data_IF_696423420074
#
_entry.id   IF_696423420074
#
_cell.length_a   1.000
_cell.length_b   1.000
_cell.length_c   1.000
_cell.angle_alpha   90.00
_cell.angle_beta   90.00
_cell.angle_gamma   90.00
#
_symmetry.space_group_name_H-M   'P 1'
#
loop_
_entity.id
_entity.type
_entity.pdbx_description
1 polymer ?
#
# COMPACT_ATOMS: atom_id res chain seq x y z
N UNK A 1 -2.85 -18.84 22.05
CA UNK A 1 -0.69 -19.19 21.54
C UNK A 1 0.39 -18.43 21.95
N UNK A 2 -0.27 -17.10 22.14
CA UNK A 2 0.85 -15.81 22.49
C UNK A 2 0.83 -15.67 23.87
N UNK A 3 -0.73 -15.04 24.57
CA UNK A 3 -1.42 -15.18 25.41
C UNK A 3 -1.60 -16.57 26.73
N UNK A 4 -1.08 -17.50 26.09
CA UNK A 4 -1.22 -18.59 26.66
C UNK A 4 -0.09 -19.54 26.93
N UNK A 5 1.02 -18.69 26.08
CA UNK A 5 2.20 -20.19 25.58
C UNK A 5 3.24 -18.85 26.03
N UNK A 6 4.29 -19.42 27.26
CA UNK A 6 5.26 -18.61 27.28
C UNK A 6 5.95 -18.67 25.98
N UNK A 7 6.14 -17.57 25.25
CA UNK A 7 7.04 -17.54 23.70
C UNK A 7 8.18 -16.78 24.70
N UNK A 8 9.04 -17.32 24.27
CA UNK A 8 10.97 -16.84 24.81
C UNK A 8 10.97 -15.32 23.98
N UNK A 9 10.55 -15.46 22.90
CA UNK A 9 11.34 -14.18 21.82
C UNK A 9 9.80 -13.75 21.05
N UNK A 10 8.56 -12.96 21.26
CA UNK A 10 7.60 -12.71 20.62
C UNK A 10 7.97 -12.08 19.32
N UNK A 11 8.90 -11.09 19.08
CA UNK A 11 9.21 -10.82 17.87
C UNK A 11 10.16 -11.61 17.12
N UNK A 12 11.09 -12.59 17.35
CA UNK A 12 11.39 -13.54 16.31
C UNK A 12 10.26 -14.67 15.99
N UNK A 13 9.26 -14.64 16.38
CA UNK A 13 8.42 -15.20 16.35
C UNK A 13 7.41 -14.70 15.07
N UNK A 14 7.64 -13.17 15.24
CA UNK A 14 7.17 -12.33 14.61
C UNK A 14 8.05 -12.41 13.02
N UNK A 15 9.20 -12.03 13.60
CA UNK A 15 10.14 -12.02 11.96
C UNK A 15 10.18 -13.30 11.29
N UNK A 16 9.61 -14.53 11.80
CA UNK A 16 9.63 -15.83 11.11
C UNK A 16 8.18 -15.88 10.84
N UNK A 17 7.27 -15.85 10.96
CA UNK A 17 5.95 -16.07 10.36
C UNK A 17 5.12 -14.87 9.99
N UNK A 18 5.19 -13.82 10.01
CA UNK A 18 5.11 -12.57 9.69
C UNK A 18 4.51 -13.22 7.89
N UNK A 19 5.46 -13.95 7.26
CA UNK A 19 5.04 -14.09 5.87
C UNK A 19 3.83 -14.99 6.04
N UNK A 20 3.68 -16.23 6.55
CA UNK A 20 2.81 -16.97 6.74
C UNK A 20 1.64 -16.81 6.93
N UNK A 21 1.57 -15.38 8.23
CA UNK A 21 0.17 -15.13 8.83
C UNK A 21 -0.15 -14.10 8.09
N UNK A 22 0.30 -13.35 6.85
CA UNK A 22 -0.51 -12.32 6.35
C UNK A 22 -0.56 -12.84 4.60
N UNK A 23 -0.77 -14.31 4.44
CA UNK A 23 -0.85 -14.42 3.08
C UNK A 23 -2.04 -14.24 2.60
N UNK A 24 -3.25 -14.68 3.74
CA UNK A 24 -4.56 -15.03 3.64
C UNK A 24 -4.95 -13.35 2.81
N UNK A 25 -4.24 -12.70 3.86
CA UNK A 25 -4.40 -10.92 3.33
C UNK A 25 -3.61 -10.82 2.09
N UNK A 26 -2.69 -10.67 1.67
CA UNK A 26 -2.49 -10.39 0.39
C UNK A 26 -2.72 -11.27 -0.70
N UNK A 27 -3.50 -12.28 -0.38
CA UNK A 27 -4.27 -12.73 -1.58
C UNK A 27 -5.87 -11.96 -2.12
N UNK A 28 -5.83 -11.87 -0.44
CA UNK A 28 -7.55 -10.80 -0.41
C UNK A 28 -7.18 -9.19 -1.05
N UNK A 29 -5.60 -8.85 -1.03
CA UNK A 29 -5.72 -7.19 -1.53
C UNK A 29 -5.48 -7.97 -2.71
N UNK A 30 -4.53 -8.54 -3.06
CA UNK A 30 -4.12 -8.58 -4.95
C UNK A 30 -5.63 -9.16 -5.54
N UNK A 31 -6.61 -9.97 -5.21
CA UNK A 31 -7.97 -10.03 -5.90
C UNK A 31 -8.48 -9.13 -5.99
N UNK A 32 -9.05 -7.92 -5.11
CA UNK A 32 -9.34 -6.56 -5.58
C UNK A 32 -8.42 -5.34 -6.14
N UNK A 33 -7.31 -5.52 -6.23
CA UNK A 33 -6.17 -4.89 -6.43
C UNK A 33 -5.69 -5.87 -8.03
N UNK A 34 -6.16 -6.04 -8.81
CA UNK A 34 -5.89 -7.06 -10.17
C UNK A 34 -4.37 -6.74 -10.82
N UNK A 35 -3.75 -5.65 -10.49
CA UNK A 35 -2.93 -4.58 -11.40
C UNK A 35 -1.32 -4.59 -10.54
N UNK A 36 -1.60 -4.30 -9.21
CA UNK A 36 -0.22 -4.70 -8.32
C UNK A 36 -0.07 -5.61 -7.08
N UNK A 37 1.42 -5.82 -6.80
CA UNK A 37 1.39 -6.25 -6.12
C UNK A 37 0.90 -5.28 -4.65
N UNK A 38 0.49 -5.56 -3.41
CA UNK A 38 0.12 -4.97 -2.11
C UNK A 38 1.67 -4.50 -1.71
N UNK A 39 1.49 -3.08 -1.49
CA UNK A 39 2.82 -2.67 -0.43
C UNK A 39 3.46 -3.98 0.48
N UNK A 40 4.14 -4.32 0.49
CA UNK A 40 4.57 -5.44 1.89
C UNK A 40 4.38 -4.74 3.57
N UNK A 41 4.47 -3.21 3.48
CA UNK A 41 4.50 -3.12 4.48
C UNK A 41 2.40 -2.92 5.10
N UNK A 42 2.06 -2.67 4.38
CA UNK A 42 0.33 -2.76 4.27
C UNK A 42 -0.37 -3.81 4.48
N UNK A 43 0.24 -4.97 4.17
CA UNK A 43 -0.09 -6.23 4.61
C UNK A 43 0.66 -6.83 5.86
N UNK A 44 1.80 -6.63 6.26
CA UNK A 44 2.05 -6.52 7.68
C UNK A 44 1.38 -5.99 8.46
N UNK A 45 1.12 -4.40 8.64
CA UNK A 45 0.61 -4.07 9.46
C UNK A 45 -1.34 -4.07 9.59
N UNK A 46 -1.96 -4.88 8.56
CA UNK A 46 -3.24 -5.26 8.22
C UNK A 46 -3.15 -6.98 9.15
N UNK A 47 -2.08 -7.85 9.26
CA UNK A 47 -2.24 -8.86 10.18
C UNK A 47 -2.05 -8.47 11.12
N UNK A 48 -1.36 -7.42 12.22
CA UNK A 48 -1.22 -7.00 13.27
C UNK A 48 -2.09 -6.68 13.92
N UNK A 49 -3.26 -5.87 12.96
CA UNK A 49 -4.53 -5.51 13.56
C UNK A 49 -5.07 -6.45 14.19
N UNK A 50 -5.69 -7.56 13.21
CA UNK A 50 -6.04 -8.48 13.05
C UNK A 50 -5.76 -9.26 14.69
N UNK A 51 -4.45 -9.46 14.60
CA UNK A 51 -3.67 -9.98 15.69
C UNK A 51 -4.07 -9.74 16.85
N UNK A 52 -3.72 -8.18 16.98
CA UNK A 52 -3.91 -7.87 18.01
C UNK A 52 -5.57 -7.25 18.67
N UNK A 53 -6.63 -7.46 17.64
CA UNK A 53 -8.20 -7.47 18.27
C UNK A 53 -8.17 -9.02 18.76
N UNK A 54 -7.51 -10.23 18.20
CA UNK A 54 -7.58 -11.27 18.46
C UNK A 54 -6.97 -11.20 20.33
N UNK A 55 -5.73 -10.45 20.39
CA UNK A 55 -4.73 -10.62 22.00
C UNK A 55 -5.48 -9.92 22.59
N UNK A 56 -6.25 -8.50 22.46
CA UNK A 56 -7.07 -7.78 23.10
C UNK A 56 -8.18 -8.53 23.86
N UNK A 57 -9.25 -8.74 22.72
CA UNK A 57 -10.33 -9.61 23.28
C UNK A 57 -9.86 -10.90 24.45
N UNK A 58 -8.64 -11.46 24.26
CA UNK A 58 -8.64 -12.70 25.07
C UNK A 58 -7.80 -12.19 26.32
N UNK A 59 -6.78 -11.18 26.56
CA UNK A 59 -6.53 -10.82 27.48
C UNK A 59 -6.72 -9.56 28.33
N UNK A 60 -7.29 -8.42 27.49
CA UNK A 60 -7.15 -6.78 27.62
C UNK A 60 -6.11 -6.35 27.28
N UNK A 61 -5.27 -6.77 27.11
CA UNK A 61 -4.01 -5.99 26.80
C UNK A 61 -3.22 -5.92 25.37
N UNK A 62 -3.23 -5.43 24.73
CA UNK A 62 -2.06 -4.85 24.01
C UNK A 62 -0.85 -5.68 23.08
N UNK A 63 -0.54 -5.85 21.80
CA UNK A 63 0.55 -6.80 21.45
C UNK A 63 1.86 -6.15 21.91
N UNK A 64 1.91 -5.17 22.12
CA UNK A 64 3.06 -4.03 23.41
C UNK A 64 3.63 -4.96 24.68
N UNK A 65 2.32 -5.08 25.09
CA UNK A 65 2.66 -5.90 26.14
C UNK A 65 2.86 -7.17 26.35
N UNK A 66 3.08 -7.91 24.88
CA UNK A 66 3.79 -9.05 24.50
C UNK A 66 5.09 -8.57 24.13
N UNK A 67 5.54 -7.47 23.72
CA UNK A 67 7.21 -7.54 22.79
C UNK A 67 6.59 -7.92 21.39
N UNK A 68 5.28 -7.23 20.67
CA UNK A 68 5.14 -7.51 19.74
C UNK A 68 5.07 -5.91 18.91
N UNK A 69 5.38 -5.82 17.94
CA UNK A 69 5.05 -4.49 17.27
C UNK A 69 3.52 -4.02 17.23
N UNK A 70 3.20 -2.33 17.42
CA UNK A 70 1.99 -1.67 17.47
C UNK A 70 1.59 -1.90 16.33
N UNK A 71 0.20 -1.99 15.83
CA UNK A 71 -0.40 -1.70 14.54
C UNK A 71 -1.02 -0.10 14.61
N UNK A 72 -0.78 0.42 13.33
CA UNK A 72 -0.93 1.59 12.67
C UNK A 72 -2.37 1.46 12.12
N UNK A 73 -3.05 1.74 13.50
CA UNK A 73 -4.88 1.57 12.95
C UNK A 73 -5.05 2.52 12.12
N UNK A 74 -4.61 3.96 11.51
CA UNK A 74 -4.78 4.57 10.87
C UNK A 74 -4.40 4.64 9.33
N UNK A 75 -3.49 3.27 9.42
CA UNK A 75 -3.24 2.88 7.66
C UNK A 75 -4.40 2.04 7.26
N UNK A 76 -5.06 1.22 8.49
CA UNK A 76 -6.40 0.44 7.64
C UNK A 76 -7.28 0.82 7.12
N UNK A 77 -7.16 2.65 7.77
CA UNK A 77 -8.60 3.19 7.45
C UNK A 77 -8.62 3.74 5.60
N UNK A 78 -7.04 4.00 5.74
CA UNK A 78 -6.32 4.56 4.08
C UNK A 78 -6.52 3.18 3.22
N UNK A 79 -6.50 2.25 3.42
CA UNK A 79 -6.91 0.68 3.08
C UNK A 79 -7.49 0.33 2.57
N UNK A 80 -8.77 0.46 3.52
CA UNK A 80 -10.46 0.83 2.83
C UNK A 80 -10.37 1.68 1.71
N UNK A 81 -9.58 2.72 2.04
CA UNK A 81 -10.17 3.60 0.60
C UNK A 81 -9.75 2.75 -0.77
N UNK A 82 -10.28 2.21 -1.77
CA UNK A 82 -9.77 1.65 -2.72
C UNK A 82 -9.59 2.50 -3.80
N UNK A 83 -9.58 3.97 -3.78
CA UNK A 83 -9.14 4.83 -4.73
C UNK A 83 -7.71 5.30 -4.17
N UNK A 84 -7.28 5.20 -3.59
CA UNK A 84 -5.63 5.59 -2.37
C UNK A 84 -5.53 3.42 -2.93
N UNK A 85 -5.68 2.67 -2.61
CA UNK A 85 -5.62 1.24 -2.97
C UNK A 85 -4.89 1.22 -4.11
N UNK A 86 -5.76 2.28 -5.29
CA UNK A 86 -5.28 2.16 -6.43
C UNK A 86 -4.38 2.76 -7.13
N UNK A 87 -4.20 3.99 -6.02
CA UNK A 87 -3.01 4.83 -6.31
C UNK A 87 -1.57 4.41 -6.10
N UNK A 88 -1.54 3.66 -5.07
CA UNK A 88 -0.60 2.78 -4.86
C UNK A 88 0.26 1.83 -5.48
N UNK A 89 -0.76 1.46 -6.26
CA UNK A 89 -1.06 0.46 -7.52
C UNK A 89 -0.60 0.82 -8.36
N UNK A 90 0.04 1.51 -8.80
CA UNK A 90 0.67 1.96 -9.83
C UNK A 90 1.60 0.44 -10.35
N UNK A 91 1.46 -0.12 -11.74
CA UNK A 91 2.64 -1.01 -12.45
C UNK A 91 3.50 0.06 -13.09
N UNK A 92 4.56 0.64 -12.77
CA UNK A 92 5.57 1.36 -12.81
C UNK A 92 6.24 0.93 -13.78
N UNK A 93 6.52 -0.81 -14.27
CA UNK A 93 6.82 -0.74 -15.23
C UNK A 93 6.24 -0.72 -16.67
N UNK A 94 4.87 -1.21 -16.64
CA UNK A 94 4.08 -0.67 -17.82
C UNK A 94 3.83 0.78 -18.40
N UNK A 95 3.37 1.37 -17.00
CA UNK A 95 3.77 2.70 -16.85
C UNK A 95 4.49 3.62 -17.54
N UNK A 96 5.91 2.90 -17.70
CA UNK A 96 7.21 3.44 -18.58
C UNK A 96 7.02 3.47 -20.15
N UNK A 97 6.85 1.99 -20.13
CA UNK A 97 6.32 1.72 -21.42
C UNK A 97 5.17 1.63 -22.52
N UNK A 98 3.91 2.75 -21.44
CA UNK A 98 3.21 3.38 -22.26
C UNK A 98 4.01 4.94 -22.54
N UNK A 99 4.76 5.80 -21.27
CA UNK A 99 5.16 6.81 -21.89
C UNK A 99 6.30 6.67 -23.27
N UNK A 100 7.01 5.81 -23.09
CA UNK A 100 8.02 5.26 -23.88
C UNK A 100 7.11 5.29 -25.34
N UNK A 101 6.56 4.35 -25.39
CA UNK A 101 5.57 4.46 -27.26
C UNK A 101 4.82 5.71 -27.17
N UNK A 102 4.05 6.28 -26.04
CA UNK A 102 2.86 7.10 -26.31
C UNK A 102 3.57 8.32 -26.58
N UNK A 103 4.72 9.25 -25.78
CA UNK A 103 4.92 10.42 -25.89
C UNK A 103 5.78 10.48 -27.54
N UNK A 104 6.31 9.27 -28.22
CA UNK A 104 6.16 9.66 -29.74
C UNK A 104 5.26 10.01 -30.92
N UNK A 105 4.23 9.93 -29.83
CA UNK A 105 3.00 9.82 -30.96
C UNK A 105 2.37 11.29 -30.76
N UNK A 106 2.58 11.97 -29.92
CA UNK A 106 2.36 13.34 -29.51
C UNK A 106 2.11 14.71 -30.56
N UNK A 107 1.39 15.40 -31.05
CA UNK A 107 1.47 16.59 -31.62
C UNK A 107 2.05 17.69 -30.63
N UNK A 108 2.54 18.58 -31.24
CA UNK A 108 2.79 19.85 -30.71
C UNK A 108 2.70 20.10 -29.33
N UNK A 109 0.88 20.14 -29.33
CA UNK A 109 0.44 20.94 -28.42
C UNK A 109 0.24 19.99 -26.98
N UNK A 110 0.12 18.44 -27.64
CA UNK A 110 0.04 17.68 -26.54
C UNK A 110 1.16 17.35 -25.84
N UNK A 111 2.51 17.55 -26.85
CA UNK A 111 3.78 17.21 -26.33
C UNK A 111 4.21 18.42 -25.29
N UNK A 112 3.26 19.63 -25.37
CA UNK A 112 4.01 20.85 -25.05
C UNK A 112 3.15 20.47 -23.72
N UNK A 113 1.73 20.23 -23.72
CA UNK A 113 0.62 20.04 -22.33
C UNK A 113 1.61 19.30 -21.14
N UNK A 114 2.36 18.11 -21.76
CA UNK A 114 2.88 16.57 -20.90
C UNK A 114 4.48 17.54 -20.42
N UNK A 115 4.80 18.34 -21.49
CA UNK A 115 5.95 19.02 -20.97
C UNK A 115 6.00 19.79 -19.67
N UNK A 116 4.73 20.73 -19.68
CA UNK A 116 4.70 21.58 -18.51
C UNK A 116 4.10 20.79 -17.76
N UNK A 117 2.88 19.70 -17.44
CA UNK A 117 3.12 18.79 -16.20
C UNK A 117 4.00 18.26 -15.80
N UNK A 118 5.14 17.50 -16.26
CA UNK A 118 6.09 16.95 -15.98
C UNK A 118 7.06 18.22 -14.94
N UNK A 119 7.62 19.16 -16.12
CA UNK A 119 8.10 20.65 -15.35
C UNK A 119 7.42 20.62 -13.61
N UNK A 120 6.65 21.07 -13.77
CA UNK A 120 5.40 21.12 -12.61
C UNK A 120 5.57 20.52 -11.25
N UNK A 121 5.68 18.86 -11.71
CA UNK A 121 6.40 17.89 -11.21
C UNK A 121 7.22 17.97 -10.29
N UNK A 122 8.07 17.85 -11.04
CA UNK A 122 10.37 17.69 -11.21
C UNK A 122 9.98 18.93 -9.96
N UNK A 123 9.33 20.06 -9.87
CA UNK A 123 10.00 21.36 -9.86
C UNK A 123 9.06 21.89 -8.58
N UNK A 124 8.08 20.34 -8.01
CA UNK A 124 7.30 20.79 -7.45
C UNK A 124 5.99 22.44 -6.93
N UNK A 125 5.74 22.50 -8.39
CA UNK A 125 5.12 24.00 -8.36
C UNK A 125 3.72 24.06 -7.66
N UNK A 126 3.23 22.45 -7.78
CA UNK A 126 1.64 22.48 -7.82
C UNK A 126 0.99 22.96 -8.54
N UNK A 127 1.20 23.00 -9.86
CA UNK A 127 -0.01 24.02 -10.97
C UNK A 127 -0.95 23.34 -11.16
N UNK A 128 -2.09 24.22 -11.25
CA UNK A 128 -3.29 23.03 -11.89
C UNK A 128 -3.50 23.46 -13.53
N UNK A 129 -4.05 22.17 -13.75
CA UNK A 129 -4.32 22.34 -15.23
C UNK A 129 -5.63 21.34 -15.69
N UNK A 130 -6.21 22.41 -16.82
CA UNK A 130 -7.36 22.01 -17.04
C UNK A 130 -7.30 21.58 -18.41
N UNK A 131 -7.60 20.26 -19.04
CA UNK A 131 -7.60 19.72 -20.24
C UNK A 131 -8.96 19.58 -20.72
N UNK A 132 -9.41 20.17 -21.92
CA UNK A 132 -10.24 20.25 -22.77
C UNK A 132 -10.28 19.28 -23.32
N UNK A 133 -10.89 17.95 -23.91
CA UNK A 133 -10.41 16.86 -25.29
C UNK A 133 -11.91 16.49 -25.25
N UNK A 134 -11.92 16.28 -26.49
CA UNK A 134 -13.62 15.87 -27.50
C UNK A 134 -13.20 14.33 -27.07
N UNK A 135 -14.28 13.72 -26.56
CA UNK A 135 -14.21 12.46 -26.15
C UNK A 135 -14.45 11.67 -27.31
#
# INVERSE_FOLDING_TARGET
>A
MIVFCQVGDPIKLWEKYRESLSEDIRRRMGRDNRNSEPVVDIVYNQCLILLEDIVTSMSGKSLLHFGLPEPIREQSIMINNRKFMSELAYDTSRLIQVVSVGVSKFNHDQKKVYDDVLNSVDSNFGQLFFLDAPG
#
